data_IF_420882625980
#
_entry.id   IF_420882625980
#
_cell.length_a   1.000
_cell.length_b   1.000
_cell.length_c   1.000
_cell.angle_alpha   90.00
_cell.angle_beta   90.00
_cell.angle_gamma   90.00
#
_symmetry.space_group_name_H-M   'P 1'
#
loop_
_entity.id
_entity.type
_entity.pdbx_description
1 polymer ?
#
# COMPACT_ATOMS: atom_id res chain seq x y z
N UNK A 1 7.25 -3.08 68.28
CA UNK A 1 6.20 -3.84 67.58
C UNK A 1 5.01 -3.03 66.73
N UNK A 2 5.07 -1.22 66.73
CA UNK A 2 4.57 -0.50 66.06
C UNK A 2 5.48 -0.43 64.89
N UNK A 3 6.68 -0.28 64.65
CA UNK A 3 7.77 -0.01 63.70
C UNK A 3 7.45 -1.24 62.82
N UNK A 4 7.61 -2.94 63.15
CA UNK A 4 7.28 -3.74 62.50
C UNK A 4 6.38 -3.64 61.64
N UNK A 5 4.97 -3.54 62.07
CA UNK A 5 3.77 -3.48 61.72
C UNK A 5 3.84 -2.51 60.14
N UNK A 6 5.02 -1.13 59.98
CA UNK A 6 4.50 -0.12 59.30
C UNK A 6 5.38 -0.81 57.72
N UNK A 7 7.12 -1.38 58.63
CA UNK A 7 7.64 -2.18 57.32
C UNK A 7 6.99 -3.13 56.74
N UNK A 8 5.97 -4.10 57.20
CA UNK A 8 4.99 -5.01 56.64
C UNK A 8 4.64 -4.61 55.94
N UNK A 9 3.82 -3.27 56.02
CA UNK A 9 2.77 -2.54 55.48
C UNK A 9 3.17 -2.21 54.14
N UNK A 10 4.46 -1.60 54.32
CA UNK A 10 5.20 -0.71 52.96
C UNK A 10 5.98 -2.08 51.90
N UNK A 11 6.12 -3.40 52.83
CA UNK A 11 6.52 -4.69 51.69
C UNK A 11 5.62 -5.05 51.30
N UNK A 12 4.48 -4.68 51.77
CA UNK A 12 2.94 -5.87 51.03
C UNK A 12 2.32 -4.61 50.31
N UNK A 13 2.40 -3.23 50.75
CA UNK A 13 2.49 -2.16 49.36
C UNK A 13 3.57 -2.13 47.89
N UNK A 14 4.96 -2.45 48.37
CA UNK A 14 5.61 -2.51 47.29
C UNK A 14 5.64 -3.87 46.71
N UNK A 15 4.98 -5.19 47.43
CA UNK A 15 4.57 -6.09 45.99
C UNK A 15 3.04 -6.30 45.46
N UNK A 16 2.52 -5.31 46.04
CA UNK A 16 1.15 -5.15 44.79
C UNK A 16 1.55 -4.12 44.16
N UNK A 17 2.53 -3.42 44.00
CA UNK A 17 2.68 -2.71 42.73
C UNK A 17 3.68 -3.38 41.38
N UNK A 18 4.05 -4.20 42.03
CA UNK A 18 5.13 -5.11 40.80
C UNK A 18 3.47 -6.26 39.83
N UNK A 19 2.54 -6.09 40.23
CA UNK A 19 1.72 -7.19 39.95
C UNK A 19 0.57 -7.03 38.53
N UNK A 20 0.63 -5.92 37.90
CA UNK A 20 0.06 -5.55 36.58
C UNK A 20 0.26 -5.47 35.65
N UNK A 21 1.41 -5.86 35.14
CA UNK A 21 1.90 -5.79 33.42
C UNK A 21 0.82 -6.07 32.57
N UNK A 22 0.87 -7.64 32.63
CA UNK A 22 -0.03 -8.57 32.26
C UNK A 22 -1.34 -8.57 32.23
N UNK A 23 -2.07 -8.05 32.74
CA UNK A 23 -3.51 -7.46 32.95
C UNK A 23 -4.30 -6.25 32.21
N UNK A 24 -3.09 -5.50 31.91
CA UNK A 24 -3.32 -3.98 30.76
C UNK A 24 -2.99 -4.76 29.64
N UNK A 25 -2.85 -5.78 29.18
CA UNK A 25 -2.71 -6.47 28.05
C UNK A 25 -3.93 -6.87 27.42
N UNK A 26 -4.75 -6.44 26.91
CA UNK A 26 -6.33 -7.38 27.06
C UNK A 26 -5.77 -6.80 25.16
N UNK A 27 -5.57 -7.66 24.51
CA UNK A 27 -5.85 -7.80 23.22
C UNK A 27 -6.82 -8.26 22.80
N UNK A 28 -8.18 -7.09 22.11
CA UNK A 28 -9.08 -8.05 22.10
C UNK A 28 -8.97 -8.94 21.23
N UNK A 29 -10.28 -10.07 21.37
CA UNK A 29 -10.16 -11.45 20.53
C UNK A 29 -10.22 -11.58 19.12
N UNK A 30 -10.99 -10.20 18.34
CA UNK A 30 -10.93 -10.00 17.22
C UNK A 30 -9.46 -9.17 16.61
N UNK A 31 -8.33 -9.00 17.27
CA UNK A 31 -7.30 -7.78 16.58
C UNK A 31 -5.99 -8.73 16.92
N UNK A 32 -5.58 -9.44 16.04
CA UNK A 32 -3.87 -10.17 15.40
C UNK A 32 -2.91 -9.25 15.77
N UNK A 33 -1.99 -9.31 16.59
CA UNK A 33 -0.70 -7.89 17.04
C UNK A 33 -0.16 -8.47 15.54
N UNK A 34 0.53 -7.25 15.32
CA UNK A 34 1.23 -7.13 13.85
C UNK A 34 2.58 -7.85 14.07
N UNK A 35 3.15 -8.31 14.81
CA UNK A 35 4.03 -8.91 15.30
C UNK A 35 3.67 -10.77 15.42
N UNK A 36 2.65 -11.00 15.69
CA UNK A 36 2.36 -12.36 15.59
C UNK A 36 1.87 -12.75 13.80
N UNK A 37 0.96 -11.47 13.13
CA UNK A 37 0.45 -11.87 11.93
C UNK A 37 1.90 -11.93 11.19
N UNK A 38 3.19 -11.15 11.01
CA UNK A 38 3.88 -11.45 10.66
C UNK A 38 4.84 -12.06 10.99
N UNK A 39 4.20 -13.26 11.66
CA UNK A 39 5.58 -14.53 11.97
C UNK A 39 5.88 -15.09 11.06
N UNK A 40 5.08 -15.48 9.94
CA UNK A 40 5.07 -16.34 9.25
C UNK A 40 4.76 -16.08 7.67
N UNK A 41 5.39 -16.62 6.87
CA UNK A 41 5.15 -16.03 5.00
C UNK A 41 3.53 -15.85 5.03
N UNK A 42 2.66 -16.49 5.47
CA UNK A 42 0.95 -17.06 5.09
C UNK A 42 0.79 -15.22 5.16
N UNK A 43 1.13 -14.73 6.75
CA UNK A 43 0.49 -12.99 6.93
C UNK A 43 1.21 -12.20 6.37
N UNK A 44 2.79 -12.27 5.53
CA UNK A 44 2.78 -11.27 4.56
C UNK A 44 1.61 -11.51 3.36
N UNK A 45 1.61 -13.06 2.70
CA UNK A 45 0.42 -12.95 1.97
C UNK A 45 -0.88 -12.94 1.43
N UNK A 46 -1.35 -12.73 2.98
CA UNK A 46 -2.79 -12.32 3.64
C UNK A 46 -3.02 -10.57 3.45
N UNK A 47 -1.83 -9.82 3.84
CA UNK A 47 -1.48 -8.74 3.90
C UNK A 47 -1.79 -8.56 2.41
N UNK A 48 -0.81 -8.87 1.61
CA UNK A 48 -0.58 -8.63 -0.15
C UNK A 48 -2.09 -9.34 -0.83
N UNK A 49 -2.86 -9.73 -0.60
CA UNK A 49 -4.15 -10.63 -1.01
C UNK A 49 -5.07 -8.93 -0.38
N UNK A 50 -4.81 -8.71 1.12
CA UNK A 50 -5.94 -7.74 1.44
C UNK A 50 -5.66 -6.11 0.45
N UNK A 51 -4.59 -6.65 0.60
CA UNK A 51 -4.10 -4.68 -0.80
C UNK A 51 -4.58 -4.97 -1.86
N UNK A 52 -4.98 -6.32 -2.60
CA UNK A 52 -5.73 -6.50 -4.26
C UNK A 52 -6.65 -6.46 -3.79
N UNK A 53 -7.33 -7.07 -2.80
CA UNK A 53 -9.43 -6.83 -2.48
C UNK A 53 -9.26 -5.04 -2.43
N UNK A 54 -8.64 -4.49 -1.50
CA UNK A 54 -8.85 -3.43 -1.44
C UNK A 54 -8.81 -2.53 -2.57
N UNK A 55 -7.80 -2.52 -3.37
CA UNK A 55 -7.51 -2.29 -4.48
C UNK A 55 -8.85 -2.47 -5.52
N UNK A 56 -9.66 -3.74 -5.52
CA UNK A 56 -10.59 -4.37 -6.54
C UNK A 56 -12.13 -3.30 -5.93
N UNK A 57 -11.94 -2.76 -4.82
CA UNK A 57 -13.18 -1.66 -4.43
C UNK A 57 -13.92 -0.99 -5.10
N UNK A 58 -15.13 -0.43 -4.99
CA UNK A 58 -15.76 0.39 -6.08
C UNK A 58 -14.84 2.26 -5.82
N UNK A 59 -14.58 2.27 -4.35
CA UNK A 59 -13.50 3.31 -4.70
C UNK A 59 -12.32 3.73 -5.42
N UNK A 60 -11.45 2.34 -5.80
CA UNK A 60 -10.00 2.33 -6.60
C UNK A 60 -10.60 1.52 -8.09
N UNK A 61 -9.97 0.46 -8.00
CA UNK A 61 -10.09 0.25 -9.44
C UNK A 61 -10.99 -0.71 -9.51
N UNK A 62 -12.17 -1.09 -8.75
CA UNK A 62 -13.72 -2.43 -9.28
C UNK A 62 -14.82 -1.12 -9.87
N UNK A 63 -14.34 0.43 -9.58
CA UNK A 63 -15.07 1.26 -10.17
C UNK A 63 -14.36 2.70 -10.77
N UNK A 64 -13.90 3.78 -9.63
CA UNK A 64 -13.86 4.87 -10.33
C UNK A 64 -12.34 5.11 -10.87
N UNK A 65 -11.76 4.20 -10.80
CA UNK A 65 -10.48 3.85 -11.67
C UNK A 65 -10.00 3.70 -12.67
N UNK A 66 -11.89 2.88 -13.43
CA UNK A 66 -11.93 1.94 -14.28
C UNK A 66 -12.78 2.68 -15.50
N UNK A 67 -13.63 2.27 -14.96
CA UNK A 67 -14.90 2.86 -16.17
C UNK A 67 -15.89 4.36 -15.05
N UNK A 68 -15.63 4.25 -14.34
CA UNK A 68 -16.53 5.76 -13.75
C UNK A 68 -15.59 6.92 -13.82
N UNK A 69 -15.43 7.32 -12.35
CA UNK A 69 -14.49 8.70 -12.39
C UNK A 69 -13.00 9.16 -13.78
N UNK A 70 -13.03 8.23 -13.96
CA UNK A 70 -11.39 8.71 -14.88
C UNK A 70 -12.36 8.64 -16.54
N UNK A 71 -13.27 7.55 -17.00
CA UNK A 71 -14.08 7.53 -17.46
C UNK A 71 -14.71 8.82 -18.25
N UNK A 72 -15.58 9.57 -17.32
CA UNK A 72 -16.39 10.67 -16.79
C UNK A 72 -15.36 12.13 -16.94
N UNK A 73 -14.23 11.95 -17.03
CA UNK A 73 -13.28 12.96 -16.85
C UNK A 73 -12.40 12.96 -18.37
N UNK A 74 -12.15 12.00 -18.57
CA UNK A 74 -12.06 11.34 -20.17
C UNK A 74 -13.11 11.94 -21.11
N UNK A 75 -14.35 12.33 -20.92
CA UNK A 75 -15.68 12.61 -21.53
C UNK A 75 -15.95 11.44 -22.50
N UNK A 76 -15.37 10.06 -21.99
CA UNK A 76 -15.96 8.94 -22.90
C UNK A 76 -17.70 9.02 -22.54
N UNK A 77 -18.34 9.49 -21.70
CA UNK A 77 -20.31 9.15 -21.53
C UNK A 77 -20.41 10.90 -21.59
N UNK A 78 -21.55 10.89 -21.89
CA UNK A 78 -21.93 12.17 -21.66
C UNK A 78 -23.16 12.53 -21.07
N UNK A 79 -22.85 13.06 -19.95
CA UNK A 79 -23.79 12.90 -18.67
C UNK A 79 -24.31 14.06 -19.18
N UNK A 80 -23.79 15.54 -19.81
CA UNK A 80 -24.13 16.72 -20.09
C UNK A 80 -26.14 17.04 -19.95
N UNK A 81 -26.10 16.09 -20.19
CA UNK A 81 -28.10 16.07 -20.98
C UNK A 81 -29.00 15.89 -19.80
N UNK A 82 -28.69 15.25 -18.35
CA UNK A 82 -29.20 14.74 -17.18
C UNK A 82 -28.06 15.59 -16.03
N UNK A 83 -28.91 16.88 -15.78
CA UNK A 83 -28.53 17.76 -14.46
C UNK A 83 -28.85 17.16 -13.31
N UNK A 84 -29.27 15.87 -13.11
CA UNK A 84 -29.78 15.31 -12.19
C UNK A 84 -28.98 14.23 -11.66
N UNK A 85 -27.88 13.46 -12.73
CA UNK A 85 -27.22 12.45 -12.74
C UNK A 85 -25.93 13.30 -11.55
N UNK A 86 -25.61 12.17 -10.85
CA UNK A 86 -24.23 12.16 -9.62
C UNK A 86 -23.18 13.03 -10.93
N UNK A 87 -22.99 12.16 -11.80
CA UNK A 87 -21.86 12.42 -12.68
C UNK A 87 -21.36 13.55 -13.12
N UNK A 88 -22.64 14.38 -13.76
CA UNK A 88 -22.75 15.79 -13.81
C UNK A 88 -22.01 16.73 -13.76
N UNK A 89 -21.38 16.85 -12.74
CA UNK A 89 -20.59 17.70 -12.19
C UNK A 89 -19.01 17.09 -12.46
N UNK A 90 -18.80 16.08 -11.93
CA UNK A 90 -17.35 15.84 -13.13
C UNK A 90 -17.30 15.51 -14.42
N UNK A 91 -18.39 14.96 -15.07
CA UNK A 91 -17.99 15.59 -16.53
C UNK A 91 -17.75 17.24 -16.81
N UNK A 92 -18.07 18.17 -16.43
CA UNK A 92 -17.64 19.20 -15.96
C UNK A 92 -16.68 19.97 -15.94
N UNK A 93 -15.95 19.11 -14.81
CA UNK A 93 -14.44 19.08 -14.31
C UNK A 93 -15.11 20.43 -13.10
N UNK A 94 -16.58 20.00 -12.54
CA UNK A 94 -16.43 21.49 -11.25
C UNK A 94 -16.75 20.38 -9.92
N UNK A 95 -15.30 20.25 -9.73
CA UNK A 95 -14.82 19.57 -8.06
C UNK A 95 -15.18 20.12 -7.15
N UNK A 96 -16.23 21.09 -7.14
CA UNK A 96 -16.43 22.00 -5.67
C UNK A 96 -17.78 21.62 -5.40
N UNK A 97 -18.50 20.90 -5.81
CA UNK A 97 -19.63 20.19 -5.22
C UNK A 97 -19.43 19.02 -4.41
N UNK A 98 -20.31 18.34 -3.47
CA UNK A 98 -20.15 18.14 -2.66
C UNK A 98 -19.72 16.36 -3.33
N UNK A 99 -20.57 15.90 -4.33
CA UNK A 99 -20.50 14.71 -4.93
C UNK A 99 -19.30 14.63 -5.77
N UNK A 100 -18.86 15.53 -6.21
CA UNK A 100 -17.66 15.52 -7.08
C UNK A 100 -16.81 15.61 -5.87
N UNK A 101 -16.55 16.03 -4.69
CA UNK A 101 -15.50 16.04 -3.87
C UNK A 101 -15.71 14.96 -2.98
N UNK A 102 -16.37 14.13 -2.88
CA UNK A 102 -16.97 12.83 -2.00
C UNK A 102 -16.08 11.61 -3.06
N UNK A 103 -16.41 11.77 -3.84
CA UNK A 103 -16.04 10.80 -5.18
C UNK A 103 -14.47 10.96 -4.83
N UNK A 104 -13.86 11.95 -5.20
CA UNK A 104 -12.42 12.33 -5.45
C UNK A 104 -11.78 11.77 -3.91
N UNK A 105 -12.11 12.29 -2.68
CA UNK A 105 -11.73 12.16 -1.63
C UNK A 105 -11.58 10.49 -1.42
N UNK A 106 -12.57 9.88 -1.82
CA UNK A 106 -12.53 8.33 -1.56
C UNK A 106 -11.47 7.65 -2.29
N UNK A 107 -11.38 8.02 -3.55
CA UNK A 107 -9.94 7.89 -4.01
C UNK A 107 -9.05 7.61 -3.54
N UNK A 108 -8.63 9.19 -2.73
CA UNK A 108 -7.45 9.33 -2.32
C UNK A 108 -7.22 8.76 -1.27
N UNK A 109 -8.29 8.61 -0.21
CA UNK A 109 -8.35 7.77 1.32
C UNK A 109 -8.23 6.57 0.85
N UNK A 110 -9.01 5.86 0.19
CA UNK A 110 -8.40 4.27 -0.18
C UNK A 110 -7.44 4.36 -0.55
N UNK A 111 -6.34 4.99 -1.93
CA UNK A 111 -5.41 4.88 -2.30
C UNK A 111 -4.37 4.92 -0.99
N UNK A 112 -4.24 6.05 -0.16
CA UNK A 112 -3.78 6.07 0.99
C UNK A 112 -3.93 4.93 2.68
N UNK A 113 -4.90 4.39 2.00
CA UNK A 113 -5.18 3.09 3.11
C UNK A 113 -4.22 1.67 2.31
N UNK A 114 -4.70 1.48 1.10
CA UNK A 114 -4.10 0.65 0.57
C UNK A 114 -2.14 0.71 0.70
N UNK A 115 -1.70 1.67 0.45
CA UNK A 115 -0.11 2.48 0.85
C UNK A 115 -0.10 1.88 1.84
N UNK A 116 -0.30 2.55 3.46
CA UNK A 116 -0.52 2.40 4.53
C UNK A 116 0.49 0.70 4.75
N UNK A 117 -1.27 0.24 4.58
CA UNK A 117 -0.96 -1.99 4.65
C UNK A 117 -0.03 -2.35 3.71
N UNK A 118 0.21 -1.88 2.78
CA UNK A 118 1.80 -2.06 2.09
C UNK A 118 2.96 -1.66 3.02
N UNK A 119 3.00 -0.59 3.20
CA UNK A 119 4.47 0.06 3.82
C UNK A 119 4.42 -0.78 5.24
N UNK A 120 3.23 -0.79 6.30
CA UNK A 120 3.36 -1.85 7.14
C UNK A 120 4.11 -3.50 6.97
N UNK A 121 3.54 -3.69 6.02
CA UNK A 121 4.07 -5.26 5.22
C UNK A 121 5.70 -5.15 5.06
N UNK A 122 5.71 -4.29 4.13
CA UNK A 122 7.50 -3.72 3.62
C UNK A 122 8.34 -3.26 4.94
N UNK A 123 7.98 -2.82 6.04
CA UNK A 123 8.62 -2.58 7.84
C UNK A 123 8.48 -4.06 8.09
N UNK A 124 7.70 -5.09 8.54
CA UNK A 124 7.75 -6.60 8.84
C UNK A 124 8.64 -7.35 7.97
N UNK A 125 8.77 -7.19 6.77
CA UNK A 125 9.32 -8.48 5.98
C UNK A 125 10.95 -8.34 6.01
N UNK A 126 11.22 -6.68 5.63
CA UNK A 126 12.68 -6.81 6.36
C UNK A 126 13.34 -7.70 7.59
N UNK A 127 12.54 -7.06 8.59
CA UNK A 127 13.13 -7.35 9.76
C UNK A 127 12.80 -9.28 10.12
N UNK A 128 11.79 -9.71 9.44
CA UNK A 128 11.73 -11.25 9.22
C UNK A 128 12.67 -11.93 8.22
N UNK A 129 13.15 -11.18 7.43
CA UNK A 129 13.79 -11.79 6.21
C UNK A 129 14.93 -13.06 6.26
N UNK A 130 15.64 -13.26 7.62
CA UNK A 130 16.24 -14.42 8.23
C UNK A 130 15.26 -15.81 8.62
N UNK A 131 13.94 -15.46 8.62
CA UNK A 131 12.58 -16.30 8.69
C UNK A 131 11.73 -16.98 7.73
N UNK A 132 12.19 -16.44 6.44
CA UNK A 132 11.36 -16.47 5.42
C UNK A 132 12.40 -17.15 4.42
N UNK A 133 11.38 -17.84 3.64
CA UNK A 133 12.51 -18.91 2.70
C UNK A 133 12.70 -17.79 1.53
N UNK A 134 13.69 -17.65 0.90
CA UNK A 134 13.86 -16.72 -0.27
C UNK A 134 12.70 -16.58 -0.95
N UNK A 135 12.05 -17.48 -1.91
CA UNK A 135 11.05 -17.43 -2.75
C UNK A 135 10.34 -16.29 -1.81
N UNK A 136 9.30 -17.14 -0.83
CA UNK A 136 8.05 -15.75 -0.19
C UNK A 136 8.82 -14.35 0.27
N UNK A 137 10.02 -14.41 0.78
CA UNK A 137 10.71 -12.87 0.86
C UNK A 137 10.71 -12.46 -0.70
N UNK A 138 11.34 -13.07 -1.84
CA UNK A 138 11.75 -12.17 -2.79
C UNK A 138 10.45 -11.42 -3.62
N UNK A 139 9.60 -12.93 -3.97
CA UNK A 139 7.91 -12.21 -4.28
C UNK A 139 7.28 -11.29 -4.05
N UNK A 140 6.91 -11.69 -2.83
CA UNK A 140 5.91 -10.96 -1.85
C UNK A 140 6.97 -9.28 -1.75
N UNK A 141 8.31 -8.84 -1.76
CA UNK A 141 8.26 -8.45 -1.10
C UNK A 141 8.52 -7.09 -2.24
N UNK A 142 8.79 -7.79 -3.74
CA UNK A 142 8.63 -7.39 -4.90
C UNK A 142 7.05 -7.07 -5.21
N UNK A 143 6.04 -7.19 -4.93
CA UNK A 143 4.88 -7.14 -5.58
C UNK A 143 4.49 -6.06 -4.46
N UNK A 144 4.91 -5.96 -3.28
CA UNK A 144 4.02 -4.86 -2.56
C UNK A 144 5.52 -3.51 -2.39
N UNK A 145 6.15 -3.76 -3.49
CA UNK A 145 7.00 -2.30 -3.91
C UNK A 145 6.19 -2.15 -4.81
N UNK A 146 6.13 -3.35 -6.15
CA UNK A 146 4.98 -2.72 -7.12
C UNK A 146 3.44 -2.17 -6.84
N UNK A 147 3.09 -2.54 -5.78
CA UNK A 147 1.47 -2.05 -5.54
C UNK A 147 2.14 -0.64 -5.13
N UNK A 148 2.66 -0.49 -4.17
CA UNK A 148 3.33 1.35 -3.64
C UNK A 148 3.09 1.88 -4.86
N UNK A 149 4.40 1.59 -5.74
CA UNK A 149 4.84 2.45 -6.89
C UNK A 149 3.70 2.55 -7.82
N UNK A 150 2.50 1.47 -8.09
CA UNK A 150 1.33 1.63 -9.02
C UNK A 150 0.25 2.55 -8.29
N UNK A 151 -0.15 2.70 -6.99
CA UNK A 151 -0.94 3.53 -6.48
C UNK A 151 -0.33 4.67 -6.60
N UNK A 152 1.05 5.20 -6.14
CA UNK A 152 1.47 6.22 -6.14
C UNK A 152 1.50 7.20 -7.33
N UNK A 153 1.46 6.12 -8.54
CA UNK A 153 1.87 6.39 -10.19
C UNK A 153 0.65 7.17 -10.44
N UNK A 154 -0.94 6.26 -10.17
CA UNK A 154 -2.49 7.20 -10.18
C UNK A 154 -2.64 8.32 -9.91
N UNK A 155 -1.98 8.26 -8.78
CA UNK A 155 -2.53 9.61 -7.76
C UNK A 155 -1.36 10.46 -8.12
N UNK A 156 -0.52 10.04 -8.63
CA UNK A 156 0.39 11.48 -9.78
C UNK A 156 -0.20 11.88 -10.68
N UNK A 157 -0.78 10.76 -11.42
CA UNK A 157 -1.60 11.42 -12.92
C UNK A 157 -3.26 12.25 -12.93
N UNK A 158 -3.62 11.93 -11.49
CA UNK A 158 -4.92 12.06 -11.19
C UNK A 158 -4.09 13.77 -10.17
N UNK A 159 -3.68 13.80 -9.74
CA UNK A 159 -3.56 15.03 -8.87
C UNK A 159 -2.41 15.65 -8.76
N UNK A 160 -1.78 15.37 -10.26
CA UNK A 160 -0.69 15.99 -10.26
C UNK A 160 -0.63 16.88 -11.75
N UNK A 161 0.20 17.51 -12.31
CA UNK A 161 0.12 18.27 -13.55
C UNK A 161 0.33 17.82 -14.53
N UNK A 162 -0.13 18.25 -15.72
CA UNK A 162 -0.37 17.70 -17.09
C UNK A 162 1.18 18.06 -17.71
N UNK A 163 1.22 17.20 -19.07
CA UNK A 163 2.60 17.82 -19.98
C UNK A 163 4.09 17.68 -19.14
N UNK A 164 4.58 16.56 -18.40
CA UNK A 164 5.95 16.45 -17.68
C UNK A 164 6.77 16.56 -18.46
N UNK A 165 6.52 15.97 -19.62
CA UNK A 165 7.70 16.27 -20.94
C UNK A 165 8.63 17.92 -21.44
N UNK A 166 7.03 18.70 -21.26
CA UNK A 166 7.56 19.83 -21.44
C UNK A 166 7.92 21.17 -20.28
N UNK A 167 8.06 20.38 -19.21
CA UNK A 167 8.04 21.05 -18.29
C UNK A 167 9.32 20.96 -17.36
N UNK A 168 9.70 21.82 -17.18
CA UNK A 168 11.31 22.96 -16.42
C UNK A 168 11.16 22.93 -14.91
N UNK A 169 10.17 22.59 -14.58
CA UNK A 169 9.96 22.91 -13.02
C UNK A 169 9.75 21.67 -11.87
N UNK A 170 9.86 20.48 -12.80
CA UNK A 170 9.68 19.56 -11.88
C UNK A 170 10.76 19.17 -10.60
N UNK A 171 11.46 19.56 -10.97
CA UNK A 171 12.39 19.43 -9.30
C UNK A 171 12.20 20.45 -8.38
N UNK A 172 11.36 21.66 -8.75
CA UNK A 172 10.61 22.39 -7.80
C UNK A 172 9.49 22.32 -7.15
N UNK A 173 8.51 21.74 -8.11
CA UNK A 173 6.91 22.08 -8.50
C UNK A 173 6.83 20.97 -7.19
N UNK A 174 5.90 20.85 -6.38
CA UNK A 174 5.44 19.92 -5.26
C UNK A 174 4.29 19.03 -6.12
N UNK A 175 4.23 18.12 -5.53
CA UNK A 175 3.06 16.79 -6.13
C UNK A 175 2.60 15.92 -5.01
N UNK A 176 2.25 14.78 -4.96
CA UNK A 176 1.40 13.87 -4.07
C UNK A 176 2.97 13.75 -3.32
N UNK A 177 2.43 13.35 -1.77
CA UNK A 177 3.24 12.36 -0.99
C UNK A 177 3.35 11.15 -1.02
N UNK A 178 4.65 10.42 -1.02
CA UNK A 178 5.28 9.49 -1.91
C UNK A 178 6.00 8.62 -0.46
N UNK A 179 4.37 8.31 0.60
CA UNK A 179 4.50 7.33 1.39
C UNK A 179 5.59 6.14 1.66
N UNK A 180 7.03 6.24 2.29
CA UNK A 180 7.49 4.78 2.34
C UNK A 180 7.36 4.22 3.60
N UNK A 181 6.67 4.71 5.02
CA UNK A 181 6.28 4.17 6.64
C UNK A 181 4.60 4.52 7.17
N UNK A 182 4.30 3.99 7.94
CA UNK A 182 3.27 4.41 8.49
C UNK A 182 3.93 5.59 9.71
N UNK A 183 3.58 6.60 9.52
CA UNK A 183 3.79 7.73 10.61
C UNK A 183 2.15 8.30 11.31
N UNK A 184 2.07 8.48 12.03
CA UNK A 184 1.00 9.49 12.32
C UNK A 184 1.24 11.06 12.26
N UNK A 185 2.02 11.33 11.86
CA UNK A 185 2.40 12.83 11.24
C UNK A 185 1.97 13.30 9.83
N UNK A 186 1.43 14.08 9.70
CA UNK A 186 1.33 14.82 8.34
C UNK A 186 2.24 14.25 7.33
N UNK A 187 2.77 13.78 6.36
CA UNK A 187 3.59 13.61 5.35
C UNK A 187 3.60 14.84 4.37
N UNK A 188 4.51 15.31 4.23
CA UNK A 188 5.18 16.45 2.90
C UNK A 188 4.63 15.76 1.84
N UNK A 189 4.26 17.20 0.93
CA UNK A 189 4.33 16.72 -0.84
C UNK A 189 5.91 16.94 -0.69
N UNK A 190 6.33 15.54 -1.97
CA UNK A 190 7.26 15.91 -2.24
C UNK A 190 7.42 16.49 -3.91
N UNK A 191 8.70 16.88 -4.43
CA UNK A 191 8.42 17.26 -5.84
C UNK A 191 8.45 16.42 -6.94
N UNK A 192 7.86 16.47 -8.01
CA UNK A 192 7.96 15.83 -8.89
C UNK A 192 8.93 14.98 -9.17
N UNK A 193 10.15 15.23 -9.15
CA UNK A 193 11.31 14.77 -9.76
C UNK A 193 11.67 13.70 -8.29
N UNK A 194 11.63 14.48 -6.98
CA UNK A 194 12.04 13.25 -5.86
C UNK A 194 10.66 12.15 -5.59
N UNK A 195 9.03 12.52 -6.63
CA UNK A 195 8.38 11.58 -6.39
C UNK A 195 8.45 10.31 -7.36
N UNK A 196 8.90 10.64 -8.52
CA UNK A 196 9.41 9.83 -9.53
C UNK A 196 10.63 9.57 -9.35
N UNK A 197 11.65 9.51 -8.86
CA UNK A 197 12.72 8.57 -7.92
C UNK A 197 12.52 7.86 -7.62
N UNK A 198 11.77 7.97 -6.01
CA UNK A 198 11.63 7.18 -5.10
C UNK A 198 10.23 5.84 -5.88
N UNK A 199 9.55 6.56 -6.72
CA UNK A 199 8.87 5.42 -7.60
C UNK A 199 9.67 4.78 -8.33
N UNK A 200 10.60 5.21 -9.46
CA UNK A 200 11.68 4.08 -10.09
C UNK A 200 12.32 3.22 -9.33
N UNK A 201 12.90 3.91 -8.10
CA UNK A 201 13.43 3.28 -7.27
C UNK A 201 12.64 1.60 -6.56
N UNK A 202 11.64 1.60 -6.22
CA UNK A 202 10.69 0.63 -5.62
C UNK A 202 10.15 0.11 -6.98
N UNK A 203 10.31 0.07 -8.07
CA UNK A 203 10.20 -0.46 -9.36
C UNK A 203 11.41 -1.18 -10.12
N UNK A 204 12.18 -0.87 -9.93
CA UNK A 204 13.60 -1.23 -10.15
C UNK A 204 13.97 -2.34 -8.88
N UNK A 205 13.78 -2.29 -7.54
CA UNK A 205 13.86 -3.31 -6.58
C UNK A 205 13.26 -4.27 -6.85
N UNK A 206 11.22 -3.58 -6.97
CA UNK A 206 10.52 -4.81 -7.43
C UNK A 206 10.72 -5.96 -8.39
N UNK A 207 11.59 -5.64 -9.51
CA UNK A 207 11.99 -6.29 -10.89
C UNK A 207 13.20 -6.37 -10.43
N UNK A 208 14.15 -6.19 -9.77
CA UNK A 208 15.22 -7.51 -9.16
C UNK A 208 14.65 -8.49 -8.63
N UNK A 209 13.72 -8.32 -7.78
CA UNK A 209 13.48 -9.23 -6.50
C UNK A 209 12.74 -10.38 -6.92
N UNK A 210 11.88 -9.64 -8.50
CA UNK A 210 10.87 -10.55 -8.91
C UNK A 210 11.45 -11.26 -10.18
N UNK A 211 13.00 -11.19 -10.24
CA UNK A 211 13.51 -12.21 -11.44
C UNK A 211 13.33 -13.78 -11.60
N UNK A 212 13.01 -14.08 -9.88
CA UNK A 212 12.68 -15.22 -9.75
C UNK A 212 10.70 -15.56 -9.68
N UNK A 213 10.23 -14.68 -10.63
CA UNK A 213 8.60 -14.89 -10.51
C UNK A 213 8.80 -16.23 -11.33
N UNK A 214 7.36 -17.05 -11.02
CA UNK A 214 7.04 -18.49 -11.45
C UNK A 214 6.64 -17.67 -12.96
N UNK A 215 6.07 -17.33 -13.53
CA UNK A 215 5.66 -16.12 -14.91
C UNK A 215 6.83 -16.10 -15.46
N UNK A 216 7.83 -16.20 -15.51
CA UNK A 216 9.12 -16.24 -16.12
C UNK A 216 8.99 -18.04 -16.96
N UNK A 217 9.00 -18.50 -16.39
CA UNK A 217 9.40 -19.88 -16.70
C UNK A 217 10.72 -20.42 -16.67
N UNK A 218 11.67 -18.95 -16.16
CA UNK A 218 13.12 -19.36 -16.45
C UNK A 218 14.13 -20.52 -15.53
N UNK A 219 12.79 -20.78 -14.54
CA UNK A 219 13.53 -21.61 -12.89
C UNK A 219 12.56 -22.64 -13.17
N UNK A 220 13.26 -23.87 -12.88
CA UNK A 220 12.67 -25.09 -12.45
C UNK A 220 11.43 -25.22 -11.45
N UNK A 221 10.42 -26.00 -11.78
CA UNK A 221 9.53 -25.55 -10.67
C UNK A 221 9.59 -26.12 -9.53
N UNK A 222 10.35 -27.13 -9.07
CA UNK A 222 11.02 -27.73 -8.25
C UNK A 222 11.46 -26.58 -7.25
N UNK A 223 12.32 -25.10 -7.63
CA UNK A 223 12.63 -24.28 -6.50
C UNK A 223 11.35 -23.13 -5.81
N UNK A 224 10.06 -23.48 -6.37
CA UNK A 224 8.75 -23.36 -5.37
C UNK A 224 7.64 -24.37 -4.83
N UNK A 225 8.56 -25.41 -4.64
CA UNK A 225 7.93 -26.60 -4.07
C UNK A 225 7.30 -26.58 -2.78
N UNK A 226 8.21 -25.72 -2.22
CA UNK A 226 8.01 -25.81 -0.12
C UNK A 226 7.80 -24.20 -0.03
N UNK A 227 7.95 -23.08 -1.02
CA UNK A 227 6.77 -22.27 -0.60
C UNK A 227 5.53 -22.26 -1.14
N UNK A 228 4.97 -22.62 -2.15
CA UNK A 228 4.08 -22.79 -2.99
C UNK A 228 3.06 -24.10 -2.38
N UNK A 229 3.29 -24.56 -1.11
CA UNK A 229 2.15 -25.33 -0.60
C UNK A 229 0.95 -25.69 -1.01
N UNK A 230 0.74 -23.95 -0.61
CA UNK A 230 -0.77 -23.50 -0.49
C UNK A 230 -1.43 -22.68 -2.39
N UNK A 231 -0.70 -22.91 -2.84
CA UNK A 231 -0.32 -22.20 -4.15
C UNK A 231 -0.90 -20.82 -4.02
N UNK A 232 -0.17 -20.32 -3.66
CA UNK A 232 -0.50 -18.61 -3.67
C UNK A 232 0.21 -18.42 -4.72
N UNK A 233 1.48 -18.97 -5.29
CA UNK A 233 1.48 -18.65 -6.60
C UNK A 233 1.58 -19.13 -7.67
N UNK A 234 -0.11 -19.38 -7.77
CA UNK A 234 -0.48 -20.28 -8.77
C UNK A 234 -1.49 -18.68 -9.52
N UNK A 235 -1.27 -18.62 -10.64
CA UNK A 235 -2.02 -17.99 -11.14
C UNK A 235 -1.42 -16.15 -11.04
N UNK A 236 0.14 -16.36 -11.87
CA UNK A 236 1.01 -15.02 -11.49
C UNK A 236 0.88 -13.95 -12.63
N UNK A 237 -0.21 -14.55 -13.51
CA UNK A 237 -0.96 -13.52 -14.36
C UNK A 237 -1.72 -12.57 -14.34
N UNK A 238 -2.57 -12.67 -12.90
CA UNK A 238 -3.57 -11.69 -12.10
C UNK A 238 -3.08 -10.99 -11.25
N UNK A 239 -1.54 -10.73 -10.74
CA UNK A 239 -0.58 -10.34 -9.80
C UNK A 239 0.34 -9.41 -10.72
N UNK A 240 0.90 -7.96 -9.70
CA UNK A 240 2.01 -7.49 -10.60
C UNK A 240 3.24 -7.95 -10.40
N UNK A 241 3.03 -8.89 -11.74
CA UNK A 241 3.98 -10.07 -11.79
C UNK A 241 5.80 -9.34 -12.30
N UNK A 242 6.46 -10.14 -12.50
CA UNK A 242 7.65 -9.15 -13.35
C UNK A 242 7.64 -8.21 -14.34
N UNK A 243 6.37 -8.95 -15.12
CA UNK A 243 6.17 -8.28 -16.90
C UNK A 243 5.34 -7.22 -16.32
N UNK A 244 4.61 -7.03 -15.58
CA UNK A 244 3.43 -5.98 -14.94
C UNK A 244 4.56 -4.69 -14.19
N UNK A 245 5.64 -5.20 -13.66
CA UNK A 245 6.60 -3.89 -13.15
C UNK A 245 7.40 -3.78 -13.88
N UNK A 246 8.21 -4.14 -14.87
CA UNK A 246 8.80 -4.34 -16.31
C UNK A 246 7.83 -2.94 -17.26
N UNK A 247 6.83 -3.39 -17.24
CA UNK A 247 5.82 -2.49 -18.21
C UNK A 247 5.18 -0.91 -17.21
N UNK A 248 4.97 -1.00 -16.24
CA UNK A 248 5.12 0.32 -15.69
C UNK A 248 6.53 0.82 -14.91
N UNK A 249 7.69 0.05 -15.04
CA UNK A 249 8.52 0.89 -15.16
C UNK A 249 9.09 1.54 -16.41
N UNK A 250 8.61 1.13 -17.80
CA UNK A 250 8.99 1.33 -18.77
C UNK A 250 7.67 2.57 -19.12
N UNK A 251 6.45 2.21 -18.39
CA UNK A 251 5.92 3.94 -18.45
C UNK A 251 6.20 5.01 -17.77
N UNK A 252 6.46 4.33 -16.50
CA UNK A 252 6.97 5.70 -15.40
C UNK A 252 8.49 6.74 -16.04
N UNK A 253 9.01 5.74 -16.68
CA UNK A 253 10.32 6.09 -17.44
C UNK A 253 10.06 7.05 -18.79
N UNK A 254 8.91 6.80 -19.70
CA UNK A 254 8.09 7.79 -20.68
C UNK A 254 7.78 9.03 -19.92
N UNK A 255 7.07 9.24 -18.64
CA UNK A 255 7.00 10.61 -18.21
C UNK A 255 7.93 11.64 -17.59
N UNK A 256 9.16 11.42 -17.94
CA UNK A 256 9.96 11.60 -17.20
C UNK A 256 11.21 12.17 -18.61
#
# INVERSE_FOLDING_TARGET
>A
MKNSIKYLLLSAAALAAVSCESWLDVTPPSEIRAEDHYSSAEGFQQTLIGCYLAMGETDLYGENLTWHMVEMLGRQYDARKNTAADDYDLDRYNYKTTKSTEVIEKVWEKSYSVIANVNDALDHIDRRKDGLDSVNYRIIKGELLAVRAYIHFDLIRLFGCSDLAGRTDLESRHTVPYLTSVDKDAAPQLTYAETLRRMIADLTEAARLLEIDPIRARYPESIYTEANVDKFYDYRYMHLNYFAVKALLALSLIHI
#
